data_IF_288959867629
#
_entry.id   IF_288959867629
#
_cell.length_a   1.000
_cell.length_b   1.000
_cell.length_c   1.000
_cell.angle_alpha   90.00
_cell.angle_beta   90.00
_cell.angle_gamma   90.00
#
_symmetry.space_group_name_H-M   'P 1'
#
loop_
_entity.id
_entity.type
_entity.pdbx_description
1 polymer ?
#
# COMPACT_ATOMS: atom_id res chain seq x y z
N UNK A 1 -4.45 -15.72 5.62
CA UNK A 1 -3.30 -15.73 5.96
C UNK A 1 -3.17 -14.31 6.64
N UNK A 2 -2.74 -13.97 8.27
CA UNK A 2 -3.03 -12.99 8.99
C UNK A 2 -1.76 -13.16 10.01
N UNK A 3 -1.09 -12.03 10.41
CA UNK A 3 0.18 -12.19 10.85
C UNK A 3 0.57 -11.20 11.78
N UNK A 4 0.54 -11.06 13.50
CA UNK A 4 0.98 -10.19 14.11
C UNK A 4 2.51 -10.09 14.45
N UNK A 5 2.98 -8.93 15.38
CA UNK A 5 4.49 -8.88 15.52
C UNK A 5 4.74 -9.68 16.36
N UNK A 6 5.97 -10.24 16.31
CA UNK A 6 6.64 -10.77 18.03
C UNK A 6 6.26 -9.94 18.77
N UNK A 7 6.76 -10.11 20.12
CA UNK A 7 6.51 -9.34 21.16
C UNK A 7 8.17 -8.74 21.43
N UNK A 8 8.99 -9.65 20.56
CA UNK A 8 10.50 -9.23 20.66
C UNK A 8 11.04 -8.74 18.70
N UNK A 9 9.76 -8.49 18.46
CA UNK A 9 10.67 -7.91 16.82
C UNK A 9 11.35 -6.85 16.91
N UNK A 10 11.79 -5.76 17.84
CA UNK A 10 12.16 -4.81 17.82
C UNK A 10 13.74 -5.33 17.65
N UNK A 11 14.81 -6.66 18.64
CA UNK A 11 15.54 -7.28 18.35
C UNK A 11 16.03 -7.86 17.12
N UNK A 12 15.13 -7.87 16.17
CA UNK A 12 15.20 -8.56 14.65
C UNK A 12 15.70 -7.26 13.77
N UNK A 13 15.45 -6.24 14.04
CA UNK A 13 15.68 -4.52 13.32
C UNK A 13 16.86 -4.82 13.47
N UNK A 14 17.56 -4.07 12.59
CA UNK A 14 18.99 -3.38 12.40
C UNK A 14 18.87 -2.19 12.96
N UNK A 15 19.74 -1.57 14.15
CA UNK A 15 19.76 -0.81 14.89
C UNK A 15 19.34 0.49 14.15
N UNK A 16 19.24 0.67 12.96
CA UNK A 16 19.11 1.82 12.29
C UNK A 16 18.01 2.26 11.88
N UNK A 17 17.12 3.32 12.70
CA UNK A 17 15.47 3.90 12.13
C UNK A 17 14.91 3.19 12.02
N UNK A 18 14.53 2.25 11.59
CA UNK A 18 12.92 1.36 11.83
C UNK A 18 12.07 1.46 12.54
N UNK A 19 11.22 2.41 12.86
CA UNK A 19 9.46 1.82 13.73
C UNK A 19 9.09 0.71 12.82
N UNK A 20 8.60 -0.45 13.88
CA UNK A 20 7.81 -1.28 13.48
C UNK A 20 6.87 -0.68 12.78
N UNK A 21 5.80 -1.88 11.76
CA UNK A 21 4.67 -1.15 11.34
C UNK A 21 3.77 -1.27 12.17
N UNK A 22 2.75 -0.12 12.41
CA UNK A 22 1.75 0.02 12.94
C UNK A 22 0.57 -1.15 12.57
N UNK A 23 0.49 -2.19 13.46
CA UNK A 23 -0.35 -2.64 13.68
C UNK A 23 -1.74 -2.70 14.06
N UNK A 24 -3.08 -3.35 13.82
CA UNK A 24 -3.80 -3.46 14.68
C UNK A 24 -4.02 -4.55 15.71
N UNK A 25 -4.68 -3.95 16.70
CA UNK A 25 -5.37 -5.16 17.65
C UNK A 25 -5.77 -6.80 17.18
N UNK A 26 -4.68 -7.73 16.93
CA UNK A 26 -5.21 -8.97 16.11
C UNK A 26 -4.78 -8.74 15.27
N UNK A 27 -3.80 -8.03 14.45
CA UNK A 27 -2.71 -8.16 13.30
C UNK A 27 -2.81 -7.74 12.45
N UNK A 28 -2.64 -8.30 11.09
CA UNK A 28 -2.77 -7.86 9.88
C UNK A 28 -2.64 -9.29 8.63
N UNK A 29 -3.51 -8.58 7.60
CA UNK A 29 -3.22 -9.63 6.07
C UNK A 29 -1.89 -9.55 5.59
N UNK A 30 -1.53 -10.58 5.26
CA UNK A 30 0.05 -10.48 4.23
C UNK A 30 -1.10 -10.46 2.73
N UNK A 31 0.15 -9.43 1.75
CA UNK A 31 -0.48 -9.59 0.86
C UNK A 31 0.43 -10.12 -0.36
N UNK A 32 1.45 -10.30 -0.25
CA UNK A 32 2.42 -11.26 -0.88
C UNK A 32 3.65 -11.58 -0.04
N UNK A 33 3.69 -13.10 -0.29
CA UNK A 33 5.18 -13.50 0.53
C UNK A 33 6.01 -13.58 -1.27
N UNK A 34 7.08 -12.97 -0.79
CA UNK A 34 8.18 -12.84 -1.53
C UNK A 34 9.86 -13.99 -0.87
N UNK A 35 10.04 -15.14 -1.45
CA UNK A 35 11.22 -15.88 -1.31
C UNK A 35 12.16 -15.58 -2.09
N UNK A 36 13.44 -15.05 -1.44
CA UNK A 36 14.99 -14.69 -2.12
C UNK A 36 15.63 -16.09 -2.08
N UNK A 37 16.70 -15.84 -2.84
CA UNK A 37 17.88 -16.74 -3.17
C UNK A 37 18.75 -17.36 -1.80
N UNK A 38 18.55 -16.56 -0.81
CA UNK A 38 19.22 -16.74 0.13
C UNK A 38 18.39 -17.24 1.49
N UNK A 39 17.12 -18.03 0.78
CA UNK A 39 16.07 -18.57 1.32
C UNK A 39 15.33 -17.92 3.12
N UNK A 40 15.20 -16.48 2.83
CA UNK A 40 15.07 -15.47 3.59
C UNK A 40 13.72 -15.24 2.71
N UNK A 41 12.64 -14.80 3.73
CA UNK A 41 11.19 -14.37 3.36
C UNK A 41 11.11 -13.38 3.78
N UNK A 42 10.08 -12.79 2.84
CA UNK A 42 9.45 -11.00 3.22
C UNK A 42 7.98 -11.07 3.12
N UNK A 43 7.82 -10.25 3.93
CA UNK A 43 6.04 -10.64 3.87
C UNK A 43 5.54 -8.98 3.53
N UNK A 44 5.00 -9.07 2.21
CA UNK A 44 3.82 -7.63 2.57
C UNK A 44 3.04 -7.57 2.88
N UNK A 45 2.66 -6.67 3.85
CA UNK A 45 1.46 -6.47 4.69
C UNK A 45 0.70 -5.39 4.59
N UNK A 46 -0.17 -5.26 4.73
CA UNK A 46 -1.11 -3.64 4.97
C UNK A 46 -0.66 -3.04 6.56
N UNK A 47 -0.65 -2.24 6.46
CA UNK A 47 -0.88 -1.36 8.53
C UNK A 47 -2.20 -0.97 8.27
N UNK A 48 -2.21 -0.51 9.27
CA UNK A 48 -3.24 -0.22 10.38
C UNK A 48 -4.12 0.99 9.13
N UNK A 49 -3.30 1.84 8.85
CA UNK A 49 -3.69 2.48 7.86
C UNK A 49 -3.72 2.43 6.83
N UNK A 50 -4.41 1.86 6.36
CA UNK A 50 -4.20 0.87 5.16
C UNK A 50 -3.60 0.82 3.68
N UNK A 51 -1.93 1.06 4.57
CA UNK A 51 -1.18 1.41 3.53
C UNK A 51 0.15 0.29 3.15
N UNK A 52 0.44 -0.24 2.50
CA UNK A 52 1.52 -1.51 2.28
C UNK A 52 2.87 -1.40 2.39
N UNK A 53 3.50 -2.49 2.73
CA UNK A 53 4.89 -1.73 3.36
C UNK A 53 5.41 -3.15 3.40
N UNK A 54 6.58 -3.48 3.30
CA UNK A 54 7.52 -4.83 3.40
C UNK A 54 8.32 -4.88 4.49
N UNK A 55 8.22 -5.87 5.40
CA UNK A 55 9.20 -6.66 6.06
C UNK A 55 9.41 -7.80 6.33
N UNK A 56 10.80 -7.82 6.78
CA UNK A 56 11.15 -9.78 7.05
C UNK A 56 10.05 -10.19 7.80
N UNK A 57 9.77 -11.80 7.10
CA UNK A 57 8.73 -12.14 7.86
C UNK A 57 9.20 -12.94 9.26
N UNK A 58 10.49 -12.46 9.92
CA UNK A 58 10.75 -13.29 10.99
C UNK A 58 10.64 -11.76 12.17
N UNK A 59 9.82 -11.04 12.17
CA UNK A 59 9.19 -9.89 12.46
C UNK A 59 7.87 -10.37 12.97
N UNK A 60 7.26 -11.40 12.37
CA UNK A 60 6.37 -11.70 12.50
C UNK A 60 5.75 -13.30 13.20
N UNK A 61 4.77 -13.70 13.75
CA UNK A 61 3.99 -14.59 14.19
C UNK A 61 2.61 -14.91 13.31
N UNK A 62 2.53 -15.86 12.81
CA UNK A 62 0.96 -16.30 12.32
C UNK A 62 -0.03 -16.18 13.36
N UNK A 63 -1.17 -15.70 12.68
CA UNK A 63 -2.47 -15.89 13.83
C UNK A 63 -2.94 -16.98 12.76
N UNK A 64 -3.02 -16.65 11.42
CA UNK A 64 -3.80 -17.69 10.61
C UNK A 64 -2.60 -18.12 9.63
N UNK A 65 -2.43 -19.31 8.99
CA UNK A 65 -1.86 -19.81 8.03
C UNK A 65 -2.26 -20.46 6.62
N UNK A 66 -3.90 -19.80 6.96
CA UNK A 66 -4.48 -20.35 5.66
C UNK A 66 -4.12 -19.46 4.45
N UNK A 67 -3.55 -20.06 3.43
CA UNK A 67 -3.39 -19.31 2.19
C UNK A 67 -4.63 -19.14 1.23
N UNK A 68 -4.64 -17.58 0.73
CA UNK A 68 -6.34 -17.32 0.14
C UNK A 68 -6.23 -18.15 -1.16
N UNK A 69 -7.06 -18.87 -1.44
CA UNK A 69 -7.25 -19.80 -2.85
C UNK A 69 -7.22 -18.84 -4.33
N UNK A 70 -7.23 -17.69 -4.24
CA UNK A 70 -6.92 -16.93 -5.19
C UNK A 70 -5.31 -16.42 -5.46
N UNK A 71 -4.74 -17.26 -4.36
CA UNK A 71 -3.67 -16.75 -4.36
C UNK A 71 -2.55 -17.35 -5.42
N UNK A 72 -1.66 -17.02 -6.27
CA UNK A 72 -0.54 -18.17 -7.23
C UNK A 72 0.71 -17.50 -7.19
N UNK A 73 1.37 -18.76 -7.74
CA UNK A 73 2.84 -19.05 -7.10
C UNK A 73 3.40 -18.04 -8.43
N UNK A 74 4.21 -17.62 -8.61
CA UNK A 74 4.81 -16.23 -10.02
C UNK A 74 6.05 -16.29 -9.26
N UNK A 75 6.94 -16.88 -10.42
CA UNK A 75 8.93 -16.82 -10.63
C UNK A 75 8.85 -15.23 -11.38
N UNK A 76 9.72 -14.43 -10.38
CA UNK A 76 10.13 -12.99 -11.01
C UNK A 76 11.83 -13.52 -11.15
N UNK A 77 12.29 -12.46 -11.51
CA UNK A 77 13.97 -12.21 -12.11
C UNK A 77 14.37 -12.52 -10.41
N UNK A 78 16.00 -12.90 -10.94
CA UNK A 78 16.74 -12.96 -10.09
C UNK A 78 16.64 -14.50 -8.71
N UNK A 79 16.00 -15.32 -9.53
CA UNK A 79 15.56 -16.66 -8.77
C UNK A 79 14.62 -16.32 -7.34
N UNK A 80 13.69 -15.40 -7.47
CA UNK A 80 12.56 -15.09 -6.50
C UNK A 80 11.28 -15.52 -6.85
N UNK A 81 10.76 -16.17 -5.93
CA UNK A 81 9.75 -16.59 -5.86
C UNK A 81 8.65 -15.77 -5.60
N UNK A 82 7.17 -15.10 -5.82
CA UNK A 82 6.02 -14.39 -4.89
C UNK A 82 4.78 -15.72 -4.88
N UNK A 83 4.05 -15.27 -3.53
CA UNK A 83 3.19 -16.35 -3.63
C UNK A 83 2.26 -15.23 -3.52
N UNK A 84 1.28 -14.79 -4.33
CA UNK A 84 0.41 -13.64 -4.06
C UNK A 84 -0.68 -13.52 -4.90
N UNK A 85 -1.45 -12.19 -5.03
CA UNK A 85 -2.75 -12.37 -5.72
C UNK A 85 -2.62 -11.94 -7.38
N UNK A 86 -3.38 -12.81 -8.51
CA UNK A 86 -3.18 -12.56 -9.88
C UNK A 86 -2.70 -10.65 -10.17
N UNK A 87 -2.91 -9.81 -9.47
CA UNK A 87 -3.18 -8.38 -10.30
C UNK A 87 -1.85 -8.30 -9.03
N UNK A 88 -1.50 -8.32 -8.37
CA UNK A 88 -0.20 -8.26 -7.64
C UNK A 88 0.85 -8.86 -8.17
N UNK A 89 0.45 -10.09 -9.19
CA UNK A 89 1.58 -10.87 -9.33
C UNK A 89 2.14 -10.08 -11.21
N UNK A 90 1.75 -9.28 -11.52
CA UNK A 90 2.03 -8.26 -12.70
C UNK A 90 3.23 -7.86 -12.79
N UNK A 91 4.26 -7.59 -13.35
CA UNK A 91 5.44 -7.23 -13.18
C UNK A 91 5.45 -5.55 -13.27
N UNK A 92 5.83 -4.83 -12.42
CA UNK A 92 5.72 -3.28 -12.08
C UNK A 92 4.22 -3.27 -11.87
N UNK A 93 3.91 -4.03 -11.62
CA UNK A 93 2.30 -3.41 -10.39
C UNK A 93 2.85 -2.71 -9.24
N UNK A 94 3.74 -2.84 -8.15
CA UNK A 94 3.76 -2.25 -6.87
C UNK A 94 4.43 -1.30 -7.43
N UNK A 95 5.13 -0.85 -8.28
CA UNK A 95 5.91 0.47 -8.90
C UNK A 95 4.58 1.09 -9.26
N UNK A 96 3.80 1.08 -10.02
CA UNK A 96 2.64 1.87 -10.92
C UNK A 96 1.46 2.15 -9.68
N UNK A 97 1.34 1.03 -8.42
CA UNK A 97 0.55 1.78 -7.44
C UNK A 97 1.29 2.42 -6.16
N UNK A 98 2.36 2.75 -5.90
CA UNK A 98 3.27 3.57 -5.62
C UNK A 98 3.32 5.13 -6.50
N UNK A 99 3.35 5.02 -7.72
CA UNK A 99 3.33 5.82 -8.52
C UNK A 99 1.65 6.57 -8.78
N UNK A 100 0.44 6.14 -8.57
CA UNK A 100 -0.41 6.51 -8.21
C UNK A 100 -1.25 6.20 -9.87
N UNK A 101 -0.91 4.92 -10.22
CA UNK A 101 -1.73 4.65 -11.08
C UNK A 101 -3.26 4.32 -10.66
N UNK A 102 -4.36 4.60 -11.62
CA UNK A 102 -5.20 3.79 -11.09
C UNK A 102 -5.76 3.21 -11.30
N UNK A 103 -5.25 1.97 -12.38
CA UNK A 103 -5.67 0.62 -12.26
C UNK A 103 -5.35 -0.10 -11.54
N UNK A 104 -3.57 0.20 -11.20
CA UNK A 104 -3.64 -0.39 -10.09
C UNK A 104 -3.81 -0.35 -8.46
N UNK A 105 -4.42 1.07 -8.19
CA UNK A 105 -5.50 1.45 -7.50
C UNK A 105 -6.26 1.01 -7.14
N UNK A 106 -7.37 0.72 -8.53
CA UNK A 106 -8.43 -0.16 -8.13
C UNK A 106 -8.38 -1.37 -7.96
N UNK A 107 -7.12 -2.31 -8.12
CA UNK A 107 -6.95 -3.76 -8.24
C UNK A 107 -6.60 -3.67 -6.52
N UNK A 108 -5.80 -2.85 -6.03
CA UNK A 108 -5.55 -2.69 -4.41
C UNK A 108 -6.76 -2.60 -3.89
N UNK A 109 -7.66 -2.04 -4.38
CA UNK A 109 -8.88 -1.37 -3.27
C UNK A 109 -9.64 -2.57 -3.16
N UNK A 110 -10.16 -3.42 -4.51
CA UNK A 110 -10.98 -4.44 -4.98
C UNK A 110 -10.51 -5.45 -4.26
N UNK A 111 -8.98 -6.01 -3.65
CA UNK A 111 -8.46 -7.18 -2.74
C UNK A 111 -8.77 -6.77 -1.41
N UNK A 112 -8.30 -5.50 -1.27
CA UNK A 112 -8.14 -5.02 0.35
C UNK A 112 -9.97 -5.03 0.90
N UNK A 113 -11.00 -4.53 -0.02
CA UNK A 113 -12.15 -4.50 0.40
C UNK A 113 -12.49 -5.84 0.50
N UNK A 114 -11.96 -7.04 -0.16
CA UNK A 114 -12.62 -8.30 -0.87
C UNK A 114 -11.78 -9.19 0.92
N UNK A 115 -10.41 -8.79 1.63
CA UNK A 115 -9.45 -8.57 3.05
C UNK A 115 -10.45 -8.35 4.12
N UNK A 116 -11.28 -6.89 3.96
CA UNK A 116 -11.53 -6.00 4.79
C UNK A 116 -12.70 -5.82 4.50
N UNK A 117 -13.65 -6.64 5.68
CA UNK A 117 -15.32 -6.66 5.79
C UNK A 117 -15.18 -5.25 6.49
N UNK A 118 -14.86 -3.79 6.23
CA UNK A 118 -14.47 -2.79 6.88
C UNK A 118 -13.71 -2.00 7.62
N UNK A 119 -12.70 -3.31 7.64
CA UNK A 119 -11.23 -3.22 8.47
C UNK A 119 -10.11 -2.02 7.68
N UNK A 120 -10.81 -1.65 6.54
CA UNK A 120 -9.28 -0.61 6.03
C UNK A 120 -9.78 0.54 5.87
N UNK A 121 -10.88 0.63 5.79
CA UNK A 121 -11.72 1.63 4.97
C UNK A 121 -11.29 3.67 5.20
N UNK A 122 -10.51 4.20 5.99
CA UNK A 122 -9.87 5.12 6.09
C UNK A 122 -8.45 5.08 5.87
N UNK A 123 -8.09 4.11 5.22
CA UNK A 123 -6.64 4.75 4.77
C UNK A 123 -6.66 5.20 2.92
N UNK A 124 -7.81 4.56 2.24
CA UNK A 124 -7.71 4.90 0.83
C UNK A 124 -7.90 6.76 0.56
N UNK A 125 -8.78 7.23 1.39
CA UNK A 125 -9.67 8.05 1.34
C UNK A 125 -8.68 9.47 1.75
N UNK A 126 -7.15 9.07 1.58
CA UNK A 126 -6.17 10.20 2.01
C UNK A 126 -5.45 10.78 1.13
N UNK A 127 -5.16 10.35 -0.05
CA UNK A 127 -4.35 11.20 -0.81
C UNK A 127 -5.11 11.89 -2.05
N UNK A 128 -6.45 11.66 -1.95
CA UNK A 128 -7.06 11.87 -3.03
C UNK A 128 -8.13 13.64 -2.50
N UNK A 129 -8.07 13.90 -1.00
CA UNK A 129 -8.38 14.83 -0.66
C UNK A 129 -6.88 15.98 -1.21
N UNK A 130 -5.94 15.81 -0.78
CA UNK A 130 -4.75 16.39 -0.20
C UNK A 130 -4.41 17.35 -2.61
N UNK A 131 -4.80 16.70 -3.28
CA UNK A 131 -5.02 16.86 -4.37
C UNK A 131 -5.81 17.86 -4.90
N UNK A 132 -6.78 17.29 -4.50
CA UNK A 132 -7.59 18.02 -5.01
C UNK A 132 -8.09 19.51 -3.86
N UNK A 133 -7.88 19.82 -3.30
CA UNK A 133 -7.75 20.82 -2.08
C UNK A 133 -6.79 22.34 -2.75
N UNK A 134 -5.44 21.46 -3.77
CA UNK A 134 -4.80 22.68 -4.12
C UNK A 134 -5.31 23.47 -5.55
N UNK A 135 -6.36 22.36 -6.19
CA UNK A 135 -6.75 22.69 -7.91
C UNK A 135 -7.33 23.99 -7.95
N UNK A 136 -8.23 24.19 -6.88
CA UNK A 136 -9.35 25.11 -6.27
C UNK A 136 -8.92 26.34 -6.12
N UNK A 137 -7.63 26.35 -5.15
CA UNK A 137 -6.61 27.69 -4.68
C UNK A 137 -5.79 28.51 -5.79
N UNK A 138 -5.61 27.70 -7.00
CA UNK A 138 -4.92 28.35 -8.29
C UNK A 138 -5.88 28.54 -9.39
N UNK A 139 -7.34 28.11 -8.97
CA UNK A 139 -8.10 28.68 -10.31
C UNK A 139 -8.79 30.12 -9.29
N UNK A 140 -8.62 30.66 -8.08
CA UNK A 140 -8.86 31.65 -7.48
C UNK A 140 -8.35 33.17 -7.24
N UNK A 141 -7.01 33.01 -8.07
CA UNK A 141 -6.08 33.94 -8.22
C UNK A 141 -6.12 34.73 -9.77
N UNK A 142 -7.04 34.69 -10.43
CA UNK A 142 -7.12 35.16 -12.18
C UNK A 142 -8.42 35.26 -12.06
N UNK A 143 -9.03 36.64 -11.05
CA UNK A 143 -10.13 37.52 -12.01
C UNK A 143 -9.46 39.07 -11.87
N UNK A 144 -8.38 38.87 -12.39
CA UNK A 144 -7.61 40.55 -12.96
C UNK A 144 -8.84 41.21 -13.96
N UNK A 145 -9.54 41.61 -13.72
CA UNK A 145 -10.08 42.55 -14.42
C UNK A 145 -9.46 43.65 -15.20
N UNK A 146 -10.23 43.30 -16.46
CA UNK A 146 -9.90 43.82 -17.40
C UNK A 146 -10.59 45.32 -17.62
N UNK A 147 -9.80 46.60 -17.59
CA UNK A 147 -10.39 47.80 -17.68
C UNK A 147 -11.28 48.69 -18.92
N UNK A 148 -11.90 48.60 -18.84
CA UNK A 148 -13.35 49.09 -20.70
C UNK A 148 -12.79 51.10 -20.04
N UNK A 149 -12.71 50.90 -21.00
CA UNK A 149 -12.82 51.98 -21.81
C UNK A 149 -13.47 52.67 -22.34
N UNK A 150 -14.47 53.67 -21.47
CA UNK A 150 -15.64 54.35 -21.87
C UNK A 150 -14.86 55.41 -22.88
N UNK A 151 -16.21 56.17 -24.10
CA UNK A 151 -15.59 57.06 -24.87
C UNK A 151 -15.96 58.30 -24.13
N UNK A 152 -15.35 59.30 -24.83
CA UNK A 152 -15.69 60.65 -24.06
C UNK A 152 -15.89 61.35 -25.61
N UNK A 153 -17.25 61.96 -25.13
CA UNK A 153 -17.60 63.09 -26.37
C UNK A 153 -16.60 64.73 -26.60
#
# INVERSE_FOLDING_TARGET
>A
MEVTLKPNAQEFLPHVGNRLPSLRAGGTHVLEILTKPDCTFTFRIIDKSGRTSVWPADLFTMIDNSIPDAWIIRARPCNTVALTYPAFARAGFWEDYFDGDPEAEAAFDEIIHTLGDGRYSQGLARDTITAVQNLDELAAHDTGTFPRSAPSH
#
